data_IF_926243817165
#
_entry.id   IF_926243817165
#
_cell.length_a   1.000
_cell.length_b   1.000
_cell.length_c   1.000
_cell.angle_alpha   90.00
_cell.angle_beta   90.00
_cell.angle_gamma   90.00
#
_symmetry.space_group_name_H-M   'P 1'
#
loop_
_entity.id
_entity.type
_entity.pdbx_description
1 polymer ?
#
# COMPACT_ATOMS: atom_id res chain seq x y z
N UNK A 1 43.18 -3.25 -1.45
CA UNK A 1 42.81 -2.46 -0.95
C UNK A 1 42.18 -1.44 -1.86
N UNK A 2 40.88 -1.63 -2.58
CA UNK A 2 40.52 -0.56 -2.55
C UNK A 2 38.81 0.38 -2.06
N UNK A 3 39.46 1.06 -1.17
CA UNK A 3 38.79 1.86 -0.53
C UNK A 3 37.74 3.13 -1.68
N UNK A 4 36.50 2.97 -1.54
CA UNK A 4 35.74 4.47 -1.50
C UNK A 4 35.26 4.48 -3.79
N UNK A 5 34.01 3.85 -3.81
CA UNK A 5 32.92 3.75 -4.72
C UNK A 5 31.53 3.54 -4.08
N UNK A 6 30.99 3.51 -3.03
CA UNK A 6 29.93 3.33 -2.63
C UNK A 6 29.09 4.49 -3.07
N UNK A 7 28.72 4.41 -4.53
CA UNK A 7 27.70 5.62 -5.34
C UNK A 7 26.47 5.04 -4.35
N UNK A 8 26.02 5.71 -2.88
CA UNK A 8 24.75 5.43 -2.39
C UNK A 8 23.74 6.14 -3.88
N UNK A 9 23.09 5.11 -4.63
CA UNK A 9 22.14 5.26 -5.26
C UNK A 9 20.84 5.70 -4.23
N UNK A 10 20.79 7.01 -4.53
CA UNK A 10 19.80 7.58 -3.49
C UNK A 10 18.12 7.45 -4.70
N UNK A 11 17.22 7.20 -4.35
CA UNK A 11 15.72 7.43 -5.25
C UNK A 11 15.78 8.60 -5.17
N UNK A 12 15.60 9.01 -6.41
CA UNK A 12 15.20 10.49 -6.73
C UNK A 12 13.58 10.77 -6.86
N UNK A 13 13.26 10.93 -5.52
CA UNK A 13 11.76 10.81 -4.92
C UNK A 13 11.63 11.75 -6.26
N UNK A 14 11.81 12.96 -6.62
CA UNK A 14 11.05 14.17 -7.60
C UNK A 14 11.03 13.74 -8.87
N UNK A 15 12.40 12.39 -9.69
CA UNK A 15 11.99 11.79 -10.70
C UNK A 15 10.90 10.84 -10.85
N UNK A 16 11.24 10.12 -9.31
CA UNK A 16 10.12 9.06 -9.81
C UNK A 16 8.44 9.59 -9.66
N UNK A 17 8.34 10.50 -8.88
CA UNK A 17 6.97 11.56 -9.06
C UNK A 17 6.83 11.58 -10.51
N UNK A 18 7.61 12.26 -11.22
CA UNK A 18 7.30 12.73 -12.41
C UNK A 18 7.29 11.87 -13.54
N UNK A 19 8.39 10.77 -13.22
CA UNK A 19 8.23 9.61 -14.35
C UNK A 19 6.60 8.51 -14.20
N UNK A 20 6.29 8.62 -12.50
CA UNK A 20 5.27 7.95 -12.44
C UNK A 20 3.61 8.82 -12.44
N UNK A 21 3.52 10.15 -12.50
CA UNK A 21 2.50 11.03 -13.09
C UNK A 21 2.47 11.29 -14.60
N UNK A 22 3.29 11.23 -14.94
CA UNK A 22 3.57 11.31 -16.54
C UNK A 22 2.88 10.12 -17.16
N UNK A 23 3.57 9.02 -16.33
CA UNK A 23 2.34 7.51 -17.05
C UNK A 23 1.05 7.50 -16.26
N UNK A 24 0.55 8.35 -15.32
CA UNK A 24 -1.28 8.04 -15.32
C UNK A 24 -1.52 8.12 -16.74
N UNK A 25 -1.67 9.08 -17.87
CA UNK A 25 -2.74 9.19 -19.07
C UNK A 25 -2.27 7.87 -20.16
N UNK A 26 -1.07 7.20 -19.90
CA UNK A 26 -1.12 5.79 -20.31
C UNK A 26 -1.68 4.52 -19.54
N UNK A 27 -1.99 4.76 -18.15
CA UNK A 27 -2.30 3.91 -17.35
C UNK A 27 -4.45 3.51 -17.77
N UNK A 28 -4.58 5.03 -17.88
CA UNK A 28 -5.90 5.35 -17.95
C UNK A 28 -6.51 4.60 -19.35
N UNK A 29 -5.41 5.06 -20.49
CA UNK A 29 -5.93 4.60 -21.71
C UNK A 29 -5.79 2.83 -22.09
N UNK A 30 -4.95 2.57 -21.25
CA UNK A 30 -4.62 1.05 -21.21
C UNK A 30 -5.40 0.06 -20.00
N UNK A 31 -5.93 1.11 -19.16
CA UNK A 31 -6.89 -0.22 -18.27
C UNK A 31 -8.45 0.66 -17.89
N UNK A 32 -9.47 1.74 -18.48
CA UNK A 32 -10.23 2.55 -18.41
C UNK A 32 -11.28 1.41 -18.98
N UNK A 33 -11.55 -0.01 -19.28
CA UNK A 33 -12.51 -0.34 -18.92
C UNK A 33 -12.80 -1.68 -17.71
N UNK A 34 -11.59 -1.51 -17.08
CA UNK A 34 -11.54 -2.53 -15.75
C UNK A 34 -11.94 -0.94 -14.81
N UNK A 35 -11.53 0.07 -14.94
CA UNK A 35 -11.73 1.41 -13.94
C UNK A 35 -13.33 1.68 -14.32
N UNK A 36 -13.86 1.61 -15.37
CA UNK A 36 -14.97 1.63 -15.32
C UNK A 36 -15.61 0.78 -14.57
N UNK A 37 -15.69 -0.49 -15.06
CA UNK A 37 -16.52 -1.63 -14.23
C UNK A 37 -15.95 -1.48 -12.89
N UNK A 38 -14.96 -0.91 -11.88
CA UNK A 38 -14.66 -0.99 -10.82
C UNK A 38 -15.72 0.55 -9.93
N UNK A 39 -15.79 1.05 -10.71
CA UNK A 39 -17.27 2.06 -10.50
C UNK A 39 -17.85 1.93 -10.51
N UNK A 40 -18.94 1.40 -11.40
CA UNK A 40 -19.72 0.77 -11.76
C UNK A 40 -20.64 -0.13 -10.54
N UNK A 41 -19.23 -0.97 -10.53
CA UNK A 41 -19.62 -1.98 -9.16
C UNK A 41 -19.85 -0.90 -8.18
N UNK A 42 -18.68 -0.06 -7.57
CA UNK A 42 -18.70 0.61 -6.45
C UNK A 42 -20.22 1.78 -6.24
N UNK A 43 -20.36 1.63 -7.47
CA UNK A 43 -21.88 2.93 -7.48
C UNK A 43 -23.42 2.33 -7.27
N UNK A 44 -23.33 0.68 -7.28
CA UNK A 44 -24.65 -0.44 -7.51
C UNK A 44 -24.37 -0.76 -5.87
N UNK A 45 -23.12 -0.34 -4.68
CA UNK A 45 -23.09 -0.63 -3.23
C UNK A 45 -24.09 -0.43 -2.65
N UNK A 46 -25.19 0.68 -2.95
CA UNK A 46 -26.07 1.04 -1.83
C UNK A 46 -27.45 0.48 -2.40
N UNK A 47 -27.83 -0.27 -3.38
CA UNK A 47 -28.27 -1.39 -4.20
C UNK A 47 -28.52 -2.48 -3.83
N UNK A 48 -27.72 -3.06 -2.99
CA UNK A 48 -27.10 -4.25 -3.16
C UNK A 48 -27.81 -5.49 -1.89
N UNK A 49 -28.83 -6.27 -1.91
CA UNK A 49 -29.22 -6.87 -1.01
C UNK A 49 -28.52 -7.72 0.07
N UNK A 50 -29.23 -7.60 1.19
CA UNK A 50 -28.35 -8.01 2.07
C UNK A 50 -28.53 -9.49 2.42
N UNK A 51 -27.45 -10.13 3.15
CA UNK A 51 -27.16 -11.63 2.97
C UNK A 51 -26.59 -11.70 1.97
N UNK A 52 -26.56 -13.30 1.52
CA UNK A 52 -25.95 -13.81 0.12
C UNK A 52 -25.99 -12.93 -1.06
N UNK A 53 -26.24 -12.09 -1.06
CA UNK A 53 -26.38 -10.60 -2.56
C UNK A 53 -25.07 -9.75 -1.44
N UNK A 54 -24.55 -9.48 -0.72
CA UNK A 54 -23.22 -8.92 -0.26
C UNK A 54 -22.12 -9.49 -0.19
N UNK A 55 -21.84 -10.83 -0.27
CA UNK A 55 -20.82 -11.77 0.10
C UNK A 55 -20.66 -11.81 -1.40
N UNK A 56 -22.03 -12.07 -2.72
CA UNK A 56 -21.32 -12.37 -3.68
C UNK A 56 -21.10 -10.70 -4.62
N UNK A 57 -21.48 -9.84 -4.03
CA UNK A 57 -21.02 -8.59 -4.72
C UNK A 57 -19.43 -8.37 -3.48
N UNK A 58 -19.22 -8.65 -2.19
CA UNK A 58 -18.27 -8.03 -2.03
C UNK A 58 -17.12 -8.83 -2.76
N UNK A 59 -17.32 -9.98 -2.98
CA UNK A 59 -16.34 -11.17 -4.28
C UNK A 59 -16.28 -10.41 -5.89
N UNK A 60 -17.45 -10.16 -5.66
CA UNK A 60 -16.96 -9.27 -7.08
C UNK A 60 -16.21 -8.15 -7.42
N UNK A 61 -16.68 -7.26 -6.64
CA UNK A 61 -16.01 -5.94 -5.62
C UNK A 61 -14.13 -6.16 -5.99
N UNK A 62 -14.26 -7.11 -4.73
CA UNK A 62 -12.94 -7.51 -4.71
C UNK A 62 -12.17 -8.07 -5.64
N UNK A 63 -12.89 -9.09 -6.95
CA UNK A 63 -12.46 -9.32 -8.24
C UNK A 63 -11.83 -8.32 -9.20
N UNK A 64 -12.59 -7.24 -8.97
CA UNK A 64 -12.86 -6.09 -9.71
C UNK A 64 -11.28 -5.33 -10.02
N UNK A 65 -11.43 -5.24 -8.24
CA UNK A 65 -10.06 -4.35 -8.03
C UNK A 65 -8.85 -4.63 -8.10
N UNK A 66 -8.87 -6.23 -7.73
CA UNK A 66 -7.63 -7.20 -8.53
C UNK A 66 -7.41 -6.93 -9.54
N UNK A 67 -8.19 -7.42 -10.25
CA UNK A 67 -8.09 -6.93 -11.97
C UNK A 67 -7.28 -5.49 -12.24
N UNK A 68 -8.32 -4.55 -11.98
CA UNK A 68 -7.82 -3.13 -12.05
C UNK A 68 -6.43 -2.71 -11.54
N UNK A 69 -5.80 -3.14 -10.54
CA UNK A 69 -5.02 -3.43 -9.39
C UNK A 69 -3.52 -4.39 -10.69
N UNK A 70 -4.20 -5.39 -10.94
CA UNK A 70 -2.83 -6.27 -11.87
C UNK A 70 -2.94 -5.97 -13.03
N UNK A 71 -3.64 -4.66 -13.93
CA UNK A 71 -4.05 -4.11 -15.10
C UNK A 71 -2.82 -3.41 -14.85
N UNK A 72 -3.13 -2.18 -13.99
CA UNK A 72 -2.10 -0.88 -14.06
C UNK A 72 -0.68 -1.43 -13.38
N UNK A 73 -0.42 -2.39 -12.99
CA UNK A 73 0.98 -2.99 -11.97
C UNK A 73 1.61 -3.18 -13.79
N UNK A 74 1.14 -4.05 -14.49
CA UNK A 74 1.59 -4.26 -15.47
C UNK A 74 1.71 -3.61 -16.55
N UNK A 75 1.07 -2.59 -16.95
CA UNK A 75 1.23 -1.12 -17.56
C UNK A 75 2.60 -0.49 -16.98
N UNK A 76 1.98 -0.12 -15.39
CA UNK A 76 3.50 0.11 -15.13
C UNK A 76 4.67 -0.17 -15.30
N UNK A 77 4.84 -1.34 -15.26
CA UNK A 77 6.36 -2.31 -15.07
C UNK A 77 6.50 -2.68 -16.91
N UNK A 78 5.29 -2.41 -18.00
CA UNK A 78 6.12 -2.47 -19.36
C UNK A 78 6.04 -0.53 -20.03
N UNK A 79 6.97 -0.67 -21.09
CA UNK A 79 6.99 0.52 -21.65
C UNK A 79 5.81 0.78 -22.68
N UNK A 80 5.49 -0.18 -23.26
CA UNK A 80 4.31 -0.09 -24.10
C UNK A 80 2.89 -0.96 -24.18
N UNK A 81 1.98 -0.55 -24.54
CA UNK A 81 0.40 -0.96 -24.43
C UNK A 81 0.75 -2.20 -25.44
N UNK A 82 1.65 -2.70 -26.45
CA UNK A 82 1.61 -3.89 -27.04
C UNK A 82 2.56 -4.75 -26.23
N UNK A 83 3.51 -4.28 -25.59
CA UNK A 83 4.03 -4.95 -24.73
C UNK A 83 3.28 -5.56 -23.71
N UNK A 84 2.13 -5.07 -23.11
CA UNK A 84 1.27 -5.08 -22.11
C UNK A 84 0.37 -6.26 -22.55
N UNK A 85 -0.20 -6.10 -24.03
CA UNK A 85 -0.65 -7.37 -24.48
C UNK A 85 -0.54 -8.51 -24.79
N UNK A 86 0.78 -8.94 -24.69
CA UNK A 86 1.61 -9.82 -24.79
C UNK A 86 2.37 -10.38 -23.83
N UNK A 87 2.07 -9.73 -22.21
CA UNK A 87 2.68 -10.26 -21.21
C UNK A 87 0.50 -10.70 -21.02
N UNK A 88 -0.20 -10.38 -21.58
CA UNK A 88 -2.04 -11.18 -20.87
C UNK A 88 -2.97 -10.19 -21.00
N UNK A 89 -2.69 -8.79 -21.36
CA UNK A 89 -3.43 -7.97 -21.26
C UNK A 89 -4.35 -7.62 -22.42
N UNK A 90 -5.95 -8.10 -21.86
CA UNK A 90 -7.13 -8.40 -23.00
C UNK A 90 -7.67 -6.67 -23.12
N UNK A 91 -8.44 -6.74 -23.66
CA UNK A 91 -9.02 -5.44 -24.28
C UNK A 91 -9.52 -5.21 -22.98
N UNK A 92 -9.60 -3.44 -22.66
CA UNK A 92 -10.26 -2.41 -21.72
C UNK A 92 -9.82 -3.06 -20.47
N UNK A 93 -8.22 -3.96 -20.18
CA UNK A 93 -7.79 -4.16 -18.93
C UNK A 93 -8.40 -5.07 -18.34
N UNK A 94 -9.44 -6.48 -18.79
CA UNK A 94 -9.82 -7.40 -17.74
C UNK A 94 -8.95 -8.71 -18.14
N UNK A 95 -8.49 -8.71 -17.18
CA UNK A 95 -7.56 -9.97 -16.61
C UNK A 95 -7.73 -10.42 -14.76
N UNK A 96 -7.99 -11.73 -15.30
CA UNK A 96 -7.82 -13.04 -13.85
C UNK A 96 -7.00 -14.32 -14.79
N UNK A 97 -5.51 -13.86 -14.40
CA UNK A 97 -4.84 -14.89 -14.70
C UNK A 97 -4.15 -15.81 -13.17
N UNK A 98 -2.69 -16.51 -13.69
CA UNK A 98 -2.26 -16.44 -13.49
C UNK A 98 -1.20 -15.40 -12.07
N UNK A 99 -1.11 -13.99 -12.77
CA UNK A 99 -0.28 -13.20 -11.92
C UNK A 99 -1.33 -12.74 -11.49
N UNK A 100 -2.30 -12.24 -11.14
CA UNK A 100 -3.34 -12.17 -10.35
C UNK A 100 -3.46 -12.73 -9.22
N UNK A 101 -3.73 -13.98 -9.36
CA UNK A 101 -3.55 -15.16 -8.45
C UNK A 101 -1.44 -15.22 -7.51
N UNK A 102 -1.01 -15.09 -8.21
CA UNK A 102 0.37 -14.83 -7.70
C UNK A 102 0.72 -13.42 -7.01
N UNK A 103 -0.05 -12.38 -7.09
CA UNK A 103 -0.10 -11.34 -6.36
C UNK A 103 -1.01 -11.39 -5.00
N UNK A 104 -2.19 -11.99 -5.05
CA UNK A 104 -3.03 -12.61 -4.23
C UNK A 104 -2.49 -13.22 -3.32
N UNK A 105 -1.62 -14.17 -3.41
CA UNK A 105 -1.16 -15.73 -2.80
C UNK A 105 0.08 -14.55 -1.99
N UNK A 106 0.90 -13.75 -2.85
CA UNK A 106 2.10 -13.13 -2.21
C UNK A 106 1.18 -11.82 -1.63
N UNK A 107 0.51 -11.20 -1.60
CA UNK A 107 -0.36 -10.26 -0.30
C UNK A 107 -0.50 -11.70 0.78
N UNK A 108 -1.38 -12.51 0.49
CA UNK A 108 -1.59 -13.01 1.71
C UNK A 108 -0.51 -13.63 2.68
N UNK A 109 0.68 -13.96 2.09
CA UNK A 109 1.81 -14.45 2.69
C UNK A 109 2.50 -13.26 3.61
N UNK A 110 2.44 -12.14 2.64
CA UNK A 110 2.58 -10.83 3.39
C UNK A 110 1.52 -10.22 4.95
N UNK A 111 0.57 -10.82 4.57
CA UNK A 111 -0.33 -10.10 5.53
C UNK A 111 -0.32 -11.28 6.46
N UNK A 112 -0.13 -12.52 6.44
CA UNK A 112 0.15 -13.57 7.57
C UNK A 112 1.51 -13.26 8.12
N UNK A 113 2.54 -12.70 7.19
CA UNK A 113 3.73 -12.44 8.39
C UNK A 113 3.68 -11.05 9.34
N UNK A 114 3.05 -9.98 8.53
CA UNK A 114 2.70 -8.95 9.53
C UNK A 114 1.66 -9.12 10.19
N UNK A 115 0.74 -10.16 10.02
CA UNK A 115 -0.27 -10.25 11.44
C UNK A 115 0.45 -11.61 12.40
N UNK A 116 1.29 -12.29 12.18
CA UNK A 116 2.56 -12.88 13.12
C UNK A 116 3.17 -11.80 13.91
N UNK A 117 3.93 -10.84 13.25
CA UNK A 117 4.50 -9.60 13.96
C UNK A 117 3.81 -8.75 15.13
N UNK A 118 2.69 -8.29 14.55
CA UNK A 118 1.43 -7.95 15.00
C UNK A 118 0.79 -8.81 16.43
N UNK A 119 0.82 -9.84 16.52
CA UNK A 119 0.32 -10.39 17.47
C UNK A 119 1.27 -10.39 18.68
N UNK A 120 2.67 -11.00 18.15
CA UNK A 120 3.64 -10.89 18.75
C UNK A 120 3.96 -9.38 19.58
N UNK A 121 4.07 -8.61 18.65
CA UNK A 121 4.16 -7.21 19.36
C UNK A 121 3.13 -6.83 20.61
N UNK A 122 1.66 -6.99 19.77
CA UNK A 122 0.46 -6.64 20.40
C UNK A 122 1.05 -7.79 22.14
N UNK A 123 1.16 -8.76 22.00
CA UNK A 123 1.24 -9.75 23.18
C UNK A 123 2.40 -9.07 24.35
N UNK A 124 3.70 -8.85 23.42
CA UNK A 124 5.03 -8.25 24.35
C UNK A 124 3.97 -6.56 24.90
N UNK A 125 3.70 -6.22 24.05
CA UNK A 125 2.70 -4.81 24.46
C UNK A 125 2.05 -4.91 25.71
N UNK A 126 1.06 -6.05 25.44
CA UNK A 126 -0.25 -6.39 26.63
C UNK A 126 1.15 -7.34 27.97
N UNK A 127 2.26 -8.15 27.85
CA UNK A 127 3.04 -8.57 28.62
C UNK A 127 3.82 -7.21 29.49
N UNK A 128 4.21 -6.36 28.86
CA UNK A 128 4.63 -5.21 29.31
C UNK A 128 4.32 -3.81 30.36
N UNK A 129 2.67 -3.94 29.49
CA UNK A 129 1.69 -3.19 30.58
C UNK A 129 1.26 -3.96 31.81
N UNK A 130 0.52 -5.49 31.19
CA UNK A 130 0.94 -6.10 32.24
C UNK A 130 1.71 -6.10 33.73
N UNK A 131 2.96 -6.11 33.31
CA UNK A 131 4.15 -5.41 34.08
C UNK A 131 3.68 -4.72 35.05
N UNK A 132 3.05 -3.38 34.27
CA UNK A 132 3.61 -2.23 34.91
C UNK A 132 2.14 -1.77 36.16
N UNK A 133 1.97 -2.64 37.33
CA UNK A 133 0.98 -2.73 38.24
C UNK A 133 0.97 -1.31 38.88
N UNK A 134 1.63 -0.97 38.63
CA UNK A 134 2.06 0.69 39.65
C UNK A 134 1.21 2.15 38.63
N UNK A 135 1.14 2.15 37.24
CA UNK A 135 0.10 3.12 36.90
C UNK A 135 -0.93 3.14 37.11
N UNK A 136 -1.49 4.27 37.67
CA UNK A 136 -3.07 4.99 37.86
C UNK A 136 -3.52 5.08 36.52
N UNK A 137 -4.46 4.08 36.60
CA UNK A 137 -5.24 4.61 35.11
C UNK A 137 -6.10 5.43 34.90
N UNK A 138 -6.73 5.59 36.13
CA UNK A 138 -7.58 6.58 36.21
C UNK A 138 -7.03 7.96 36.31
N UNK A 139 -5.90 8.40 36.68
CA UNK A 139 -5.13 9.59 36.61
C UNK A 139 -4.32 9.72 35.03
N UNK A 140 -4.38 8.87 34.36
CA UNK A 140 -4.32 8.75 32.61
C UNK A 140 -5.53 8.93 32.09
N UNK A 141 -6.99 8.35 32.55
CA UNK A 141 -7.77 9.05 31.73
C UNK A 141 -8.27 10.49 32.04
N UNK A 142 -7.83 10.68 33.21
CA UNK A 142 -7.87 12.16 33.73
C UNK A 142 -6.91 13.42 33.10
N UNK A 143 -5.88 12.75 32.47
CA UNK A 143 -4.79 13.17 31.40
C UNK A 143 -3.71 13.92 32.78
N UNK A 144 -3.85 13.68 33.66
CA UNK A 144 -3.18 14.25 34.53
C UNK A 144 -1.66 13.71 34.71
N UNK A 145 -0.67 13.96 34.07
CA UNK A 145 0.37 13.06 33.91
C UNK A 145 1.61 13.29 34.94
N UNK A 146 1.31 13.85 35.87
CA UNK A 146 2.08 14.01 37.00
C UNK A 146 1.64 13.17 38.27
N UNK A 147 0.26 12.29 38.15
CA UNK A 147 0.33 11.54 38.98
C UNK A 147 0.07 9.94 38.61
N UNK A 148 0.05 10.07 37.16
CA UNK A 148 0.31 8.46 36.09
C UNK A 148 1.35 7.83 36.90
N UNK A 149 2.34 7.61 37.30
CA UNK A 149 3.46 6.74 37.64
C UNK A 149 4.44 7.36 37.55
N UNK A 150 5.85 6.40 37.94
CA UNK A 150 7.24 6.84 37.85
C UNK A 150 7.41 7.28 36.68
N UNK A 151 8.20 7.84 36.38
CA UNK A 151 9.04 8.70 35.20
C UNK A 151 9.39 7.64 33.82
N UNK A 152 10.00 6.71 34.62
CA UNK A 152 10.68 5.91 33.81
C UNK A 152 9.45 4.54 33.08
N UNK A 153 8.57 4.06 33.98
CA UNK A 153 7.51 3.69 33.60
C UNK A 153 6.61 4.05 32.19
N UNK A 154 6.65 5.27 31.91
CA UNK A 154 6.03 6.59 31.27
C UNK A 154 7.05 6.12 29.72
N UNK A 155 7.98 6.37 30.62
CA UNK A 155 8.94 6.58 29.21
C UNK A 155 9.16 5.38 28.37
N UNK A 156 9.35 4.25 29.25
CA UNK A 156 9.18 2.54 28.72
C UNK A 156 8.18 2.63 28.23
N UNK A 157 7.15 2.86 28.37
CA UNK A 157 5.69 2.68 27.43
C UNK A 157 5.50 3.90 26.22
N UNK A 158 6.29 4.83 26.31
CA UNK A 158 6.41 5.72 25.36
C UNK A 158 7.25 4.71 24.39
N UNK A 159 8.14 4.63 24.79
CA UNK A 159 9.38 4.26 23.71
C UNK A 159 9.18 2.59 22.98
N UNK A 160 8.51 1.78 23.97
CA UNK A 160 7.56 0.55 23.40
C UNK A 160 6.44 0.65 22.11
N UNK A 161 5.00 1.21 22.79
CA UNK A 161 4.29 2.25 22.18
C UNK A 161 4.97 2.90 20.40
N UNK A 162 6.25 3.16 20.55
CA UNK A 162 6.89 3.93 19.92
C UNK A 162 7.45 2.90 18.57
N UNK A 163 7.84 1.67 19.17
CA UNK A 163 8.50 1.01 18.54
C UNK A 163 7.42 -0.33 17.97
N UNK A 164 6.10 -0.42 18.73
CA UNK A 164 4.77 -1.08 18.56
C UNK A 164 4.17 -0.14 17.07
N UNK A 165 4.75 1.21 16.63
CA UNK A 165 4.01 1.42 15.63
C UNK A 165 5.05 1.49 14.63
N UNK A 166 6.31 1.66 14.46
CA UNK A 166 7.34 1.79 14.31
C UNK A 166 7.59 1.05 13.03
N UNK A 167 7.81 -0.31 14.01
CA UNK A 167 8.30 -1.43 13.09
C UNK A 167 7.25 -2.00 11.77
N UNK A 168 6.14 -1.78 12.45
CA UNK A 168 4.99 -2.56 11.67
C UNK A 168 4.55 -1.21 9.97
N UNK A 169 5.04 -0.27 10.66
CA UNK A 169 5.17 0.80 9.45
C UNK A 169 6.91 0.35 8.62
N UNK A 170 7.74 0.57 9.39
CA UNK A 170 8.95 -0.07 8.43
C UNK A 170 8.90 -1.19 7.75
N UNK A 171 8.05 -2.23 8.09
CA UNK A 171 7.74 -3.59 7.49
C UNK A 171 7.08 -3.04 6.16
N UNK A 172 5.04 -2.50 6.82
CA UNK A 172 4.57 -2.51 5.28
C UNK A 172 5.16 -1.44 4.57
N UNK A 173 5.93 -0.48 4.76
CA UNK A 173 6.61 0.06 3.77
C UNK A 173 7.46 -0.77 2.58
N UNK A 174 8.45 -2.01 3.02
CA UNK A 174 9.15 -2.38 2.48
C UNK A 174 8.13 -3.58 1.95
N UNK A 175 7.05 -3.92 2.43
CA UNK A 175 6.21 -4.55 1.53
C UNK A 175 5.89 -4.02 0.72
N UNK A 176 4.90 -2.78 0.66
CA UNK A 176 4.13 -1.81 -0.15
C UNK A 176 5.00 -2.53 -1.80
N UNK A 177 6.10 -2.54 -2.13
CA UNK A 177 6.91 -2.70 -3.16
C UNK A 177 6.33 -4.10 -4.10
N UNK A 178 6.08 -5.02 -2.89
CA UNK A 178 5.57 -6.45 -3.67
C UNK A 178 4.97 -6.83 -4.65
N UNK A 179 3.94 -5.77 -4.98
CA UNK A 179 3.16 -5.72 -5.73
C UNK A 179 3.39 -5.36 -7.19
N UNK A 180 4.36 -4.36 -7.07
CA UNK A 180 4.97 -4.10 -8.59
C UNK A 180 6.33 -5.23 -8.51
N UNK A 181 7.38 -5.64 -7.86
CA UNK A 181 7.96 -6.77 -7.79
C UNK A 181 7.17 -8.11 -8.59
N UNK A 182 6.06 -8.50 -8.44
CA UNK A 182 5.35 -9.65 -8.63
C UNK A 182 5.15 -9.43 -10.26
N UNK A 183 4.62 -8.21 -10.14
CA UNK A 183 4.23 -8.23 -11.63
C UNK A 183 5.78 -7.84 -12.53
N UNK A 184 6.20 -7.39 -12.02
CA UNK A 184 7.48 -6.91 -12.93
C UNK A 184 8.62 -8.10 -13.50
N UNK A 185 8.93 -9.06 -12.41
CA UNK A 185 9.14 -10.25 -12.69
C UNK A 185 8.64 -11.84 -12.73
N UNK A 186 7.05 -11.40 -12.61
CA UNK A 186 6.39 -12.77 -12.67
C UNK A 186 6.63 -13.64 -12.03
N UNK A 187 7.30 -14.23 -11.11
CA UNK A 187 7.33 -14.84 -10.31
C UNK A 187 6.90 -14.26 -8.54
N UNK A 188 6.69 -14.94 -7.68
CA UNK A 188 6.29 -15.11 -6.59
C UNK A 188 7.24 -14.83 -5.72
N UNK A 189 7.23 -13.67 -5.49
CA UNK A 189 8.92 -13.04 -5.08
C UNK A 189 8.30 -12.43 -3.44
N UNK A 190 9.00 -13.36 -2.80
CA UNK A 190 9.03 -13.13 -1.79
C UNK A 190 9.95 -13.17 -0.60
N UNK A 191 10.10 -12.33 0.49
CA UNK A 191 11.03 -11.50 1.32
C UNK A 191 12.66 -11.48 0.84
N UNK A 192 13.28 -11.59 -0.51
CA UNK A 192 14.64 -11.29 -0.85
C UNK A 192 14.67 -10.33 -1.14
N UNK A 193 13.94 -9.06 -0.98
CA UNK A 193 14.25 -7.65 -1.66
C UNK A 193 14.32 -6.76 -0.54
N UNK A 194 14.67 -7.29 0.71
CA UNK A 194 15.16 -7.00 2.12
C UNK A 194 16.29 -6.61 2.21
N UNK A 195 17.02 -6.94 1.19
CA UNK A 195 18.69 -6.38 1.24
C UNK A 195 18.42 -5.02 -0.07
N UNK A 196 17.28 -4.47 -0.78
CA UNK A 196 17.80 -3.77 -1.70
C UNK A 196 16.81 -2.55 -0.69
N UNK A 197 16.63 -2.59 -0.01
CA UNK A 197 15.70 -1.23 1.01
C UNK A 197 16.87 -0.75 2.18
N UNK A 198 17.87 -1.29 2.18
CA UNK A 198 19.00 -0.98 3.02
C UNK A 198 20.09 0.48 2.39
N UNK A 199 19.17 1.65 2.84
CA UNK A 199 19.49 2.92 2.38
C UNK A 199 18.08 4.06 1.88
N UNK A 200 17.34 3.05 0.86
CA UNK A 200 16.53 3.97 0.71
C UNK A 200 15.03 4.37 1.18
N UNK A 201 15.01 3.78 2.31
CA UNK A 201 13.52 3.78 3.07
C UNK A 201 13.44 5.38 3.16
N UNK A 202 13.79 6.47 3.55
CA UNK A 202 13.30 7.67 3.66
C UNK A 202 12.61 8.58 1.69
N UNK A 203 13.64 8.22 0.92
CA UNK A 203 12.86 8.28 0.17
C UNK A 203 11.45 7.50 -0.58
N UNK A 204 11.66 6.41 0.25
CA UNK A 204 10.28 4.96 -0.28
C UNK A 204 9.31 5.75 0.71
N UNK A 205 9.23 5.69 1.78
CA UNK A 205 8.28 6.42 2.48
C UNK A 205 7.79 7.62 1.84
N UNK A 206 8.91 8.69 1.66
CA UNK A 206 8.01 9.43 1.02
C UNK A 206 6.80 9.22 -0.42
N UNK A 207 7.56 8.82 -1.40
CA UNK A 207 6.82 8.15 -2.22
C UNK A 207 5.66 7.16 -1.81
N UNK A 208 5.79 6.65 -1.15
CA UNK A 208 4.31 5.67 -0.33
C UNK A 208 3.27 7.23 -0.15
N UNK A 209 3.65 8.09 0.72
CA UNK A 209 3.19 9.03 1.24
C UNK A 209 2.13 9.71 0.11
N UNK A 210 3.50 10.31 -1.27
CA UNK A 210 2.88 11.10 -1.72
C UNK A 210 1.81 10.21 -2.89
N UNK A 211 1.88 8.92 -2.95
CA UNK A 211 1.09 8.12 -3.39
C UNK A 211 -0.60 7.82 -2.78
N UNK A 212 -0.44 7.57 -1.25
CA UNK A 212 -1.42 8.07 -0.66
C UNK A 212 -2.25 9.18 -0.31
N UNK A 213 -1.61 10.27 -0.74
CA UNK A 213 -2.46 11.97 -0.62
C UNK A 213 -3.66 11.90 -0.81
N UNK A 214 -3.96 11.40 -2.25
CA UNK A 214 -5.27 11.71 -2.69
C UNK A 214 -6.13 10.73 -1.70
N UNK A 215 -6.07 9.70 -1.39
CA UNK A 215 -6.98 8.80 -0.40
C UNK A 215 -6.89 10.08 1.31
N UNK A 216 -6.19 10.44 1.51
CA UNK A 216 -5.70 11.33 2.52
C UNK A 216 -6.44 12.21 2.64
N UNK A 217 -6.58 13.19 1.04
CA UNK A 217 -7.38 14.22 1.02
C UNK A 217 -8.88 13.87 0.94
N UNK A 218 -9.20 12.84 0.29
CA UNK A 218 -10.73 12.56 0.06
C UNK A 218 -11.20 12.00 1.80
N UNK A 219 -9.90 11.30 2.92
CA UNK A 219 -10.62 11.55 4.05
C UNK A 219 -10.98 12.36 5.04
N UNK A 220 -9.85 13.42 4.89
CA UNK A 220 -9.97 14.48 5.32
C UNK A 220 -10.97 15.81 5.02
N UNK A 221 -11.81 15.41 3.33
CA UNK A 221 -12.78 16.22 2.87
C UNK A 221 -14.23 15.46 3.61
N UNK A 222 -13.93 14.19 4.27
CA UNK A 222 -15.40 13.32 4.01
C UNK A 222 -15.54 13.95 5.72
N UNK A 223 -14.38 14.05 6.51
CA UNK A 223 -14.20 14.66 7.96
C UNK A 223 -14.93 15.93 8.32
N UNK A 224 -14.30 16.01 7.34
CA UNK A 224 -14.45 18.11 7.27
C UNK A 224 -15.66 18.68 6.91
N UNK A 225 -16.55 17.80 6.25
CA UNK A 225 -18.26 17.62 6.28
C UNK A 225 -18.31 18.10 4.69
N UNK A 226 -17.53 18.22 3.75
CA UNK A 226 -17.65 18.34 1.95
C UNK A 226 -18.50 18.42 2.09
N UNK A 227 -19.56 18.73 1.23
CA UNK A 227 -21.00 18.50 0.63
C UNK A 227 -20.41 17.21 -0.87
N UNK A 228 -20.97 16.57 -0.80
CA UNK A 228 -20.63 15.56 -1.56
C UNK A 228 -19.47 14.86 -1.47
N UNK A 229 -18.61 14.63 -0.48
CA UNK A 229 -17.03 14.13 -0.51
C UNK A 229 -17.26 12.87 0.40
N UNK A 230 -18.30 12.49 0.97
CA UNK A 230 -18.46 11.20 1.17
C UNK A 230 -19.86 10.43 0.80
N UNK A 231 -19.68 10.96 -0.92
CA UNK A 231 -20.34 10.37 -1.87
C UNK A 231 -20.67 9.11 -2.09
N UNK A 232 -20.88 7.92 -1.85
CA UNK A 232 -20.38 6.90 -3.00
C UNK A 232 -19.28 7.07 -4.08
N UNK A 233 -20.04 7.48 -4.74
CA UNK A 233 -19.90 7.95 -6.25
C UNK A 233 -18.56 8.56 -6.51
N UNK A 234 -18.52 9.82 -5.60
CA UNK A 234 -17.30 10.49 -5.82
C UNK A 234 -16.02 9.88 -4.90
N UNK A 235 -15.98 8.97 -3.97
CA UNK A 235 -15.64 7.63 -3.22
C UNK A 235 -15.03 7.05 -4.56
N UNK A 236 -16.01 5.94 -5.11
CA UNK A 236 -15.21 5.25 -5.80
C UNK A 236 -14.66 5.88 -7.28
N UNK A 237 -15.24 6.90 -7.77
CA UNK A 237 -14.74 7.77 -8.85
C UNK A 237 -13.16 8.47 -8.46
N UNK A 238 -12.55 8.91 -6.92
CA UNK A 238 -11.46 9.04 -6.62
C UNK A 238 -10.47 8.17 -6.48
N UNK A 239 -10.90 7.07 -5.87
CA UNK A 239 -9.99 5.37 -5.89
C UNK A 239 -10.20 5.02 -6.92
N UNK A 240 -10.72 4.73 -7.69
CA UNK A 240 -10.84 3.92 -8.76
C UNK A 240 -9.67 4.49 -10.00
N UNK A 241 -10.16 6.17 -10.33
CA UNK A 241 -9.47 6.36 -11.28
C UNK A 241 -8.57 7.36 -10.72
N UNK A 242 -8.16 8.01 -10.09
CA UNK A 242 -6.89 9.17 -9.31
C UNK A 242 -6.35 8.01 -8.73
N UNK A 243 -6.41 7.45 -7.52
CA UNK A 243 -5.87 6.75 -6.70
C UNK A 243 -4.86 5.90 -7.11
N UNK A 244 -5.60 4.65 -7.59
CA UNK A 244 -5.55 3.49 -7.99
C UNK A 244 -4.47 3.70 -9.29
N UNK A 245 -4.47 4.97 -10.31
CA UNK A 245 -3.52 5.05 -11.41
C UNK A 245 -2.42 5.62 -11.46
N UNK A 246 -2.66 6.67 -9.74
CA UNK A 246 -1.55 7.56 -9.39
C UNK A 246 -0.26 6.49 -8.52
N UNK A 247 -1.05 5.57 -7.51
CA UNK A 247 -0.27 4.89 -6.82
C UNK A 247 0.47 3.63 -7.94
N UNK A 248 0.19 2.52 -8.66
CA UNK A 248 0.60 2.08 -9.62
C UNK A 248 1.66 2.87 -10.25
N UNK A 249 1.40 4.33 -11.08
CA UNK A 249 2.43 4.83 -11.89
C UNK A 249 3.57 5.25 -11.14
N UNK A 250 3.31 5.63 -9.88
CA UNK A 250 4.63 6.37 -8.12
C UNK A 250 5.32 4.96 -8.04
N UNK A 251 5.04 3.78 -8.07
CA UNK A 251 5.01 2.73 -7.09
C UNK A 251 6.00 2.01 -8.57
N UNK A 252 5.37 1.66 -9.72
CA UNK A 252 6.18 1.95 -10.85
C UNK A 252 7.41 1.89 -11.29
N UNK A 253 7.40 3.44 -10.70
CA UNK A 253 8.61 4.14 -11.32
C UNK A 253 9.38 4.07 -10.03
N UNK A 254 9.21 3.96 -8.84
CA UNK A 254 9.95 4.24 -7.59
C UNK A 254 10.89 2.67 -7.91
N UNK A 255 9.91 1.10 -8.70
CA UNK A 255 10.73 0.18 -8.87
C UNK A 255 11.49 0.04 -10.12
N UNK A 256 10.98 0.47 -10.99
CA UNK A 256 12.41 0.28 -11.45
C UNK A 256 13.37 1.03 -11.42
N UNK A 257 13.37 2.21 -10.79
CA UNK A 257 14.95 2.82 -9.71
C UNK A 257 14.95 2.02 -8.95
N UNK A 258 14.65 1.30 -8.37
CA UNK A 258 15.01 0.11 -7.56
C UNK A 258 15.50 -1.08 -8.29
N UNK A 259 15.36 -1.53 -9.46
CA UNK A 259 15.66 -2.54 -10.18
C UNK A 259 16.07 -2.83 -11.33
N UNK A 260 16.87 -1.09 -11.97
CA UNK A 260 18.40 -1.03 -12.78
C UNK A 260 19.25 -1.46 -12.24
N UNK A 261 19.16 -3.03 -11.09
CA UNK A 261 20.62 -3.79 -11.09
C UNK A 261 20.52 -4.69 -12.48
N UNK A 262 21.34 -3.95 -13.36
CA UNK A 262 21.28 -4.92 -14.53
C UNK A 262 22.21 -5.96 -13.75
N UNK A 263 22.20 -7.21 -14.22
CA UNK A 263 23.44 -8.37 -14.22
C UNK A 263 24.19 -8.29 -15.46
N UNK A 264 25.05 -7.42 -15.66
CA UNK A 264 26.23 -7.02 -16.72
C UNK A 264 26.49 -8.99 -16.93
#
# INVERSE_FOLDING_TARGET
>A
MVRGTEHRRRLKVGAALSDGLGAVPRLWAGAWGVLLFAVMLALIAPWVPHGFGSVVYGLGSGLAMLAAWGALCRLAATPDRAAAERAGLRAGGFQLGKLEARIVFAAFLNLLFLSMILVVLALVVLAIFGMATALDLEALRARNWAAAGPAWQLAMIAAVAAIAVTVPILLAVRLALFSQATAGRGYTVSLNTMGIATGSFWPLLAVITVAILPMALLMAAVVSGVPYAGHPAVVAAVLAWVQAPVAAGVLGAAYRQLEYWAPA
#
